data_IF_813038639326
#
_entry.id   IF_813038639326
#
_cell.length_a   1.000
_cell.length_b   1.000
_cell.length_c   1.000
_cell.angle_alpha   90.00
_cell.angle_beta   90.00
_cell.angle_gamma   90.00
#
_symmetry.space_group_name_H-M   'P 1'
#
loop_
_entity.id
_entity.type
_entity.pdbx_description
1 polymer ?
#
# COMPACT_ATOMS: atom_id res chain seq x y z
N UNK A 1 49.70 -26.58 -16.17
CA UNK A 1 49.44 -25.50 -15.34
C UNK A 1 48.77 -24.14 -16.26
N UNK A 2 49.01 -23.94 -17.42
CA UNK A 2 48.53 -23.19 -18.36
C UNK A 2 46.77 -23.53 -18.91
N UNK A 3 46.55 -24.88 -19.07
CA UNK A 3 45.17 -25.91 -19.54
C UNK A 3 44.15 -25.36 -18.08
N UNK A 4 45.30 -25.61 -16.70
CA UNK A 4 44.43 -25.91 -15.63
C UNK A 4 44.02 -24.56 -15.41
N UNK A 5 44.20 -23.54 -15.76
CA UNK A 5 44.43 -22.03 -15.03
C UNK A 5 43.12 -21.66 -16.37
N UNK A 6 42.97 -22.11 -17.59
CA UNK A 6 42.14 -21.44 -18.41
C UNK A 6 40.89 -22.00 -18.15
N UNK A 7 40.70 -23.83 -17.69
CA UNK A 7 39.71 -24.68 -17.29
C UNK A 7 39.21 -23.43 -16.21
N UNK A 8 39.60 -23.32 -14.69
CA UNK A 8 38.83 -22.24 -13.41
C UNK A 8 38.69 -21.27 -14.12
N UNK A 9 39.28 -20.31 -14.48
CA UNK A 9 39.21 -19.07 -15.27
C UNK A 9 37.22 -19.28 -16.27
N UNK A 10 37.47 -20.48 -17.31
CA UNK A 10 36.33 -20.26 -17.71
C UNK A 10 35.16 -20.89 -16.59
N UNK A 11 35.75 -21.70 -15.85
CA UNK A 11 34.58 -21.96 -14.43
C UNK A 11 33.91 -20.69 -14.12
N UNK A 12 34.81 -19.79 -13.40
CA UNK A 12 34.83 -18.30 -12.84
C UNK A 12 33.59 -17.78 -13.89
N UNK A 13 33.76 -17.80 -14.84
CA UNK A 13 33.05 -16.68 -16.13
C UNK A 13 31.46 -17.66 -15.91
N UNK A 14 31.19 -19.27 -15.87
CA UNK A 14 30.03 -19.72 -15.94
C UNK A 14 29.29 -19.54 -14.77
N UNK A 15 30.14 -19.63 -13.51
CA UNK A 15 29.35 -19.35 -12.12
C UNK A 15 28.86 -17.27 -11.76
N UNK A 16 30.03 -16.60 -12.84
CA UNK A 16 29.96 -14.78 -12.39
C UNK A 16 28.68 -14.78 -13.48
N UNK A 17 28.08 -15.64 -14.56
CA UNK A 17 27.03 -15.55 -15.65
C UNK A 17 25.68 -15.68 -14.97
N UNK A 18 25.54 -16.74 -13.80
CA UNK A 18 24.15 -17.21 -13.20
C UNK A 18 24.23 -16.25 -12.03
N UNK A 19 25.18 -15.79 -11.72
CA UNK A 19 25.12 -14.41 -10.30
C UNK A 19 24.23 -13.20 -10.81
N UNK A 20 24.57 -12.82 -12.34
CA UNK A 20 24.26 -12.31 -13.29
C UNK A 20 22.43 -11.29 -13.49
N UNK A 21 21.80 -13.06 -13.14
CA UNK A 21 20.52 -13.17 -13.53
C UNK A 21 19.66 -12.28 -12.52
N UNK A 22 19.45 -10.84 -12.31
CA UNK A 22 19.07 -9.90 -11.66
C UNK A 22 17.34 -10.85 -11.23
N UNK A 23 16.38 -10.31 -10.05
CA UNK A 23 15.28 -10.86 -9.75
C UNK A 23 14.34 -10.58 -10.67
N UNK A 24 13.42 -10.80 -10.99
CA UNK A 24 12.20 -10.28 -11.94
C UNK A 24 11.50 -10.11 -10.36
N UNK A 25 9.97 -9.23 -11.36
CA UNK A 25 9.11 -8.17 -10.31
C UNK A 25 8.24 -9.62 -9.61
N UNK A 26 8.43 -10.24 -10.61
CA UNK A 26 7.26 -11.77 -10.11
C UNK A 26 7.78 -12.59 -8.77
N UNK A 27 9.58 -12.10 -8.86
CA UNK A 27 10.05 -13.11 -7.77
C UNK A 27 9.84 -12.30 -6.53
N UNK A 28 10.08 -10.41 -6.74
CA UNK A 28 10.05 -10.25 -5.35
C UNK A 28 8.88 -10.24 -4.89
N UNK A 29 7.52 -9.73 -5.75
CA UNK A 29 6.14 -9.93 -5.13
C UNK A 29 5.74 -11.37 -4.72
N UNK A 30 6.63 -12.55 -5.41
CA UNK A 30 6.51 -13.99 -4.76
C UNK A 30 6.55 -14.01 -3.37
N UNK A 31 8.14 -13.52 -2.63
CA UNK A 31 8.86 -13.67 -1.61
C UNK A 31 8.21 -12.30 -0.29
N UNK A 32 7.58 -11.42 -1.30
CA UNK A 32 7.02 -10.65 -0.18
C UNK A 32 5.92 -11.26 0.13
N UNK A 33 5.11 -11.98 -0.37
CA UNK A 33 4.00 -12.69 0.39
C UNK A 33 3.89 -13.95 0.98
N UNK A 34 5.12 -14.55 0.72
CA UNK A 34 5.32 -16.00 1.05
C UNK A 34 6.09 -15.30 3.00
N UNK A 35 6.76 -14.07 2.65
CA UNK A 35 7.68 -13.42 4.01
C UNK A 35 6.82 -13.14 4.80
N UNK A 36 5.46 -12.26 4.42
CA UNK A 36 4.36 -11.18 5.07
C UNK A 36 2.98 -12.28 5.05
N UNK A 37 3.36 -13.69 5.08
CA UNK A 37 2.29 -14.92 5.77
C UNK A 37 1.47 -15.20 4.78
N UNK A 38 1.84 -14.85 3.32
CA UNK A 38 1.22 -15.90 2.36
C UNK A 38 0.32 -15.28 1.89
N UNK A 39 -0.30 -15.64 0.05
CA UNK A 39 -1.12 -15.13 -0.89
C UNK A 39 -2.49 -15.23 0.03
N UNK A 40 -2.87 -16.45 0.70
CA UNK A 40 -4.28 -16.47 1.44
C UNK A 40 -4.31 -15.74 2.67
N UNK A 41 -3.57 -15.71 3.34
CA UNK A 41 -4.11 -14.23 4.62
C UNK A 41 -3.87 -12.88 3.88
N UNK A 42 -2.97 -12.67 2.80
CA UNK A 42 -3.42 -11.43 2.44
C UNK A 42 -4.98 -11.54 1.62
N UNK A 43 -5.48 -12.23 0.76
CA UNK A 43 -6.86 -12.21 0.40
C UNK A 43 -7.78 -12.32 1.75
N UNK A 44 -7.65 -12.44 3.02
CA UNK A 44 -8.74 -12.40 4.17
C UNK A 44 -8.45 -10.78 4.36
N UNK A 45 -7.79 -10.26 4.37
CA UNK A 45 -7.77 -8.72 4.49
C UNK A 45 -8.95 -8.26 4.13
N UNK A 46 -9.77 -7.90 4.50
CA UNK A 46 -11.09 -7.29 4.34
C UNK A 46 -11.12 -5.58 4.89
N UNK A 47 -10.13 -5.32 5.62
CA UNK A 47 -10.04 -3.80 6.40
C UNK A 47 -8.94 -3.51 6.24
N UNK A 48 -8.88 -1.67 5.52
CA UNK A 48 -7.55 -0.88 5.55
C UNK A 48 -8.30 0.71 6.88
N UNK A 49 -6.82 0.42 7.67
CA UNK A 49 -7.02 2.30 8.02
C UNK A 49 -5.58 3.22 7.26
N UNK A 50 -5.45 3.91 6.76
CA UNK A 50 -4.75 4.46 6.41
C UNK A 50 -5.20 5.91 7.72
N UNK A 51 -3.59 6.35 7.75
CA UNK A 51 -3.59 8.00 8.38
C UNK A 51 -2.59 8.61 7.67
N UNK A 52 -3.07 10.02 7.52
CA UNK A 52 -1.99 11.02 6.50
C UNK A 52 -1.96 12.30 7.02
N UNK A 53 -0.77 12.86 6.93
CA UNK A 53 -1.71 14.60 7.01
C UNK A 53 -1.72 15.46 5.52
N UNK A 54 -2.94 15.66 6.45
CA UNK A 54 -3.50 17.18 5.02
C UNK A 54 -2.72 18.20 5.45
N UNK A 55 -2.52 18.89 4.00
CA UNK A 55 -2.12 20.35 4.15
C UNK A 55 -2.89 21.30 3.22
N UNK A 56 -3.58 22.55 3.75
CA UNK A 56 -4.63 23.30 2.92
C UNK A 56 -3.96 24.31 3.49
N UNK A 57 -4.36 25.61 2.73
CA UNK A 57 -4.22 27.30 3.86
C UNK A 57 -2.83 26.91 4.65
N UNK A 58 -1.79 26.42 4.31
CA UNK A 58 -0.71 26.49 5.63
C UNK A 58 -0.97 26.11 6.76
N UNK A 59 -1.77 25.17 7.25
CA UNK A 59 -2.57 24.45 7.84
C UNK A 59 -2.19 23.11 7.51
N UNK A 60 -1.83 22.20 9.09
CA UNK A 60 -1.80 20.53 8.49
C UNK A 60 -3.09 20.18 9.54
N UNK A 61 -3.64 19.38 9.03
CA UNK A 61 -4.80 18.08 9.82
C UNK A 61 -4.61 17.01 9.44
N UNK A 62 -4.57 16.15 10.94
CA UNK A 62 -4.89 14.30 10.62
C UNK A 62 -5.95 13.72 9.79
N UNK A 63 -5.26 12.60 8.65
CA UNK A 63 -6.54 12.52 7.88
C UNK A 63 -6.65 11.33 8.39
N UNK A 64 -8.02 10.37 8.76
CA UNK A 64 -7.92 8.88 8.98
C UNK A 64 -9.07 8.16 7.76
N UNK A 65 -8.49 7.92 6.68
CA UNK A 65 -9.07 6.80 5.84
C UNK A 65 -9.20 5.33 6.26
N UNK A 66 -10.90 5.01 6.14
CA UNK A 66 -10.78 3.68 6.70
C UNK A 66 -11.54 3.41 5.31
N UNK A 67 -11.52 1.74 4.62
CA UNK A 67 -11.85 1.28 3.76
C UNK A 67 -11.72 -0.19 4.21
N UNK A 68 -13.22 -0.98 3.95
CA UNK A 68 -13.87 -2.25 3.76
C UNK A 68 -14.00 -3.07 2.76
N UNK A 69 -13.73 -4.09 2.65
CA UNK A 69 -14.58 -5.10 1.71
C UNK A 69 -16.23 -5.03 2.06
N UNK A 70 -16.82 -4.99 1.21
CA UNK A 70 -16.73 -4.96 -0.46
C UNK A 70 -16.37 -3.51 -0.94
N UNK A 71 -17.09 -3.03 -0.35
CA UNK A 71 -16.91 -0.90 -1.03
C UNK A 71 -17.18 -0.32 0.09
N UNK A 72 -17.00 -0.72 1.33
CA UNK A 72 -17.17 0.52 1.86
C UNK A 72 -16.09 1.58 2.68
N UNK A 73 -16.29 2.86 2.90
CA UNK A 73 -15.13 3.94 2.75
C UNK A 73 -15.83 4.86 4.09
N UNK A 74 -14.85 5.41 4.63
CA UNK A 74 -15.03 6.36 5.56
C UNK A 74 -13.31 7.12 5.96
N UNK A 75 -13.80 8.60 5.70
CA UNK A 75 -12.75 9.39 5.81
C UNK A 75 -13.12 10.28 6.46
N UNK A 76 -12.39 10.65 7.39
CA UNK A 76 -12.43 12.02 8.99
C UNK A 76 -11.36 12.48 8.81
N UNK A 77 -11.56 13.96 9.14
CA UNK A 77 -10.44 14.69 9.86
C UNK A 77 -10.16 15.06 11.37
N UNK A 78 -9.53 15.28 11.84
CA UNK A 78 -9.14 15.71 12.93
C UNK A 78 -9.09 17.45 12.84
N UNK A 79 -10.35 18.24 13.21
CA UNK A 79 -10.26 19.45 13.31
C UNK A 79 -10.41 19.90 14.86
N UNK A 80 -9.30 20.72 15.19
CA UNK A 80 -9.25 21.54 16.35
C UNK A 80 -9.76 20.20 17.75
N UNK A 81 -9.34 18.84 17.94
CA UNK A 81 -9.78 17.85 18.42
C UNK A 81 -10.74 17.04 18.01
N UNK A 82 -11.46 17.46 17.24
CA UNK A 82 -12.91 16.80 16.90
C UNK A 82 -12.51 16.02 15.94
N UNK A 83 -13.00 15.04 15.81
CA UNK A 83 -13.31 14.30 14.49
C UNK A 83 -14.22 14.39 13.89
N UNK A 84 -14.27 14.97 12.15
CA UNK A 84 -15.46 15.38 11.56
C UNK A 84 -15.19 14.33 9.94
N UNK A 85 -16.41 13.08 9.94
CA UNK A 85 -16.57 12.73 9.07
C UNK A 85 -16.99 14.07 7.68
N UNK A 86 -15.58 13.83 6.65
CA UNK A 86 -15.56 14.83 5.31
C UNK A 86 -16.23 13.69 3.86
N UNK A 87 -16.16 12.44 3.90
CA UNK A 87 -16.67 11.60 3.31
C UNK A 87 -17.11 10.28 3.82
N UNK A 88 -18.20 9.73 3.19
CA UNK A 88 -18.29 8.23 3.74
C UNK A 88 -19.44 7.99 2.41
N UNK A 89 -18.90 6.07 2.06
CA UNK A 89 -19.55 5.43 1.00
C UNK A 89 -20.21 4.31 2.30
N UNK A 90 -21.42 3.80 2.01
CA UNK A 90 -22.18 2.60 2.70
C UNK A 90 -22.35 1.02 1.65
N UNK A 91 -21.62 1.54 0.59
CA UNK A 91 -21.59 0.86 -0.52
C UNK A 91 -22.39 1.06 -1.33
N UNK A 92 -23.82 2.12 -1.59
CA UNK A 92 -24.69 2.16 -2.34
C UNK A 92 -24.85 3.47 -2.60
N UNK A 93 -24.72 4.52 -1.50
CA UNK A 93 -24.22 6.13 -1.58
C UNK A 93 -23.55 6.59 -0.79
N UNK A 94 -23.31 7.72 -1.12
CA UNK A 94 -22.23 8.38 -0.99
C UNK A 94 -22.76 9.86 -0.16
N UNK A 95 -22.21 10.17 0.77
CA UNK A 95 -21.93 11.23 1.72
C UNK A 95 -21.00 12.47 1.83
N UNK A 96 -21.14 13.37 1.45
CA UNK A 96 -19.97 14.43 2.31
C UNK A 96 -20.90 15.13 3.52
N UNK A 97 -19.84 16.00 4.35
CA UNK A 97 -19.95 16.92 4.82
C UNK A 97 -19.38 18.11 4.11
N UNK A 98 -20.59 18.86 4.07
CA UNK A 98 -20.89 20.75 3.74
C UNK A 98 -20.21 20.67 5.12
N UNK A 99 -19.08 22.11 5.07
CA UNK A 99 -18.53 22.55 5.73
C UNK A 99 -19.36 24.22 6.46
N UNK A 100 -19.72 24.50 5.38
CA UNK A 100 -21.34 25.61 5.63
C UNK A 100 -22.09 24.58 6.50
N UNK A 101 -22.79 23.79 5.95
CA UNK A 101 -24.14 23.62 7.30
C UNK A 101 -24.02 22.73 7.94
N UNK A 102 -22.29 21.98 8.17
CA UNK A 102 -22.16 21.38 9.25
C UNK A 102 -22.79 19.72 8.84
N UNK A 103 -23.56 19.90 8.39
CA UNK A 103 -24.38 18.35 7.43
C UNK A 103 -23.77 17.94 6.19
N UNK A 104 -24.44 15.97 6.78
CA UNK A 104 -24.09 15.56 5.39
C UNK A 104 -25.06 15.54 4.19
N UNK A 105 -24.50 15.35 3.03
CA UNK A 105 -25.09 15.80 1.99
C UNK A 105 -25.06 14.53 0.78
N UNK A 106 -26.01 14.42 0.36
CA UNK A 106 -25.40 12.94 -0.91
C UNK A 106 -24.53 13.46 -1.87
N UNK A 107 -23.78 12.96 -1.87
CA UNK A 107 -22.44 13.16 -2.80
C UNK A 107 -22.05 13.01 -4.27
#
# INVERSE_FOLDING_TARGET
MKKTIKLLFASALVFAATIAQAQTADDIIKKYFEATGGAAKWAEVKSVKMIAKGKQGGMEFPITSLQKAPNLMKQTINFQGKDITITAFDGKEMWKTSFMTMKAEKG
#
